data_IF_861301952800
#
_entry.id   IF_861301952800
#
_cell.length_a   1.000
_cell.length_b   1.000
_cell.length_c   1.000
_cell.angle_alpha   90.00
_cell.angle_beta   90.00
_cell.angle_gamma   90.00
#
_symmetry.space_group_name_H-M   'P 1'
#
loop_
_entity.id
_entity.type
_entity.pdbx_description
1 polymer ?
#
# COMPACT_ATOMS: atom_id res chain seq x y z
N UNK A 1 3.74 20.77 -21.92
CA UNK A 1 4.36 20.38 -20.54
C UNK A 1 3.98 20.33 -19.29
N UNK A 2 3.63 21.22 -18.94
CA UNK A 2 3.00 21.59 -17.75
C UNK A 2 2.20 20.66 -17.50
N UNK A 3 1.09 20.68 -18.37
CA UNK A 3 -0.34 19.87 -18.13
C UNK A 3 0.27 18.08 -18.02
N UNK A 4 1.02 17.80 -18.87
CA UNK A 4 1.73 16.11 -18.62
C UNK A 4 2.17 16.08 -17.17
N UNK A 5 2.86 16.77 -16.37
CA UNK A 5 3.34 16.86 -15.35
C UNK A 5 2.45 16.56 -14.30
N UNK A 6 1.55 17.43 -14.26
CA UNK A 6 0.09 17.48 -13.64
C UNK A 6 -0.60 16.30 -13.64
N UNK A 7 -0.60 15.89 -14.83
CA UNK A 7 -1.45 14.55 -14.91
C UNK A 7 -0.66 13.16 -14.58
N UNK A 8 0.93 13.55 -13.94
CA UNK A 8 0.95 12.06 -13.69
C UNK A 8 1.21 11.95 -12.17
N UNK A 9 1.47 13.78 -12.19
CA UNK A 9 1.74 13.53 -10.25
C UNK A 9 -0.08 12.81 -9.36
N UNK A 10 -1.01 13.60 -10.33
CA UNK A 10 -2.61 13.22 -10.26
C UNK A 10 -2.58 11.82 -10.63
N UNK A 11 -2.15 11.06 -11.37
CA UNK A 11 -2.36 9.47 -11.80
C UNK A 11 -1.25 8.86 -10.39
N UNK A 12 -0.37 9.20 -9.82
CA UNK A 12 0.38 8.76 -9.01
C UNK A 12 -0.09 8.94 -7.66
N UNK A 13 -0.94 9.82 -7.03
CA UNK A 13 -1.45 10.04 -5.96
C UNK A 13 -2.62 9.30 -6.26
N UNK A 14 -3.28 9.12 -7.18
CA UNK A 14 -4.53 8.17 -7.78
C UNK A 14 -4.34 6.73 -7.25
N UNK A 15 -2.92 6.46 -7.49
CA UNK A 15 -2.55 5.13 -6.81
C UNK A 15 -1.70 4.91 -5.92
N UNK A 16 -1.86 6.11 -5.22
CA UNK A 16 -1.38 5.58 -3.91
C UNK A 16 -2.87 5.92 -2.98
N UNK A 17 -3.57 6.49 -3.30
CA UNK A 17 -5.07 6.07 -2.48
C UNK A 17 -5.88 4.63 -2.73
N UNK A 18 -5.40 4.83 -4.21
CA UNK A 18 -6.13 3.07 -4.49
C UNK A 18 -5.11 2.19 -4.10
N UNK A 19 -4.06 1.90 -3.79
CA UNK A 19 -3.16 0.81 -3.45
C UNK A 19 -3.93 0.95 -2.08
N UNK A 20 -3.39 2.41 -1.40
CA UNK A 20 -3.89 2.10 0.45
C UNK A 20 -5.73 1.57 0.94
N UNK A 21 -6.09 1.78 -0.14
CA UNK A 21 -7.71 1.52 -0.07
C UNK A 21 -7.98 -0.55 0.00
N UNK A 22 -7.11 -0.47 -1.27
CA UNK A 22 -7.27 -1.83 -1.73
C UNK A 22 -6.70 -2.56 -0.68
N UNK A 23 -5.58 -1.97 -0.39
CA UNK A 23 -4.88 -3.54 0.97
C UNK A 23 -5.90 -2.96 2.00
N UNK A 24 -6.05 -1.97 2.52
CA UNK A 24 -7.47 -1.58 3.76
C UNK A 24 -8.54 -2.62 3.83
N UNK A 25 -9.41 -2.55 2.49
CA UNK A 25 -10.87 -3.17 2.33
C UNK A 25 -10.39 -4.84 1.95
N UNK A 26 -9.29 -5.13 1.28
CA UNK A 26 -9.60 -6.60 0.83
C UNK A 26 -8.43 -7.03 1.33
N UNK A 27 -6.86 -6.96 1.69
CA UNK A 27 -5.77 -7.49 2.18
C UNK A 27 -5.18 -7.42 3.79
N UNK A 28 -6.27 -6.09 4.38
CA UNK A 28 -5.91 -6.00 5.73
C UNK A 28 -6.50 -6.83 6.74
N UNK A 29 -6.02 -6.75 7.65
CA UNK A 29 -7.27 -7.52 8.80
C UNK A 29 -7.88 -6.60 9.24
N UNK A 30 -8.24 -5.15 8.83
CA UNK A 30 -8.82 -4.17 9.09
C UNK A 30 -10.26 -4.30 8.32
N UNK A 31 -10.48 -5.87 7.74
CA UNK A 31 -11.83 -5.80 6.99
C UNK A 31 -12.88 -6.21 7.96
N UNK A 32 -12.15 -7.32 9.44
CA UNK A 32 -13.05 -7.39 10.65
C UNK A 32 -13.07 -6.30 11.17
N UNK A 33 -12.78 -4.98 10.77
CA UNK A 33 -13.03 -4.25 12.05
C UNK A 33 -14.43 -3.69 12.21
N UNK A 34 -15.56 -4.05 11.73
CA UNK A 34 -17.34 -3.82 11.59
C UNK A 34 -17.25 -5.27 12.70
N UNK A 35 -16.79 -6.30 13.16
CA UNK A 35 -16.95 -7.06 14.08
C UNK A 35 -16.53 -6.48 15.55
N UNK A 36 -15.82 -5.27 15.41
CA UNK A 36 -15.34 -4.76 16.85
C UNK A 36 -16.57 -3.98 17.24
N UNK A 37 -17.00 -4.59 18.87
CA UNK A 37 -17.73 -3.90 19.30
C UNK A 37 -17.65 -2.49 19.58
N UNK A 38 -18.58 -1.82 20.45
CA UNK A 38 -17.75 -0.48 20.74
C UNK A 38 -17.34 -0.36 22.58
N UNK A 39 -16.01 -0.04 22.09
CA UNK A 39 -15.12 -0.59 23.53
C UNK A 39 -13.81 -1.71 23.14
N UNK A 40 -14.05 -2.21 22.24
CA UNK A 40 -13.02 -3.31 21.32
C UNK A 40 -12.00 -2.36 21.08
N UNK A 41 -10.71 -2.57 21.29
CA UNK A 41 -9.45 -2.56 20.36
C UNK A 41 -8.96 -3.34 19.29
N UNK A 42 -8.63 -2.29 18.29
CA UNK A 42 -7.60 -4.22 17.34
C UNK A 42 -6.80 -5.12 17.65
N UNK A 43 -6.43 -5.14 19.14
CA UNK A 43 -5.78 -6.55 19.54
C UNK A 43 -6.82 -7.13 20.31
N UNK A 44 -8.28 -6.95 20.43
CA UNK A 44 -9.38 -7.86 20.44
C UNK A 44 -9.60 -8.77 19.49
N UNK A 45 -9.31 -8.07 17.73
CA UNK A 45 -9.82 -8.88 16.48
C UNK A 45 -8.24 -10.33 16.67
N UNK A 46 -9.20 -11.22 16.87
CA UNK A 46 -8.32 -12.33 16.55
C UNK A 46 -7.30 -12.74 15.76
N UNK A 47 -6.05 -12.71 16.58
CA UNK A 47 -5.01 -12.46 15.64
C UNK A 47 -4.74 -13.95 14.40
N UNK A 48 -4.69 -13.70 13.22
CA UNK A 48 -3.94 -14.60 12.47
C UNK A 48 -2.94 -15.12 12.91
N UNK A 49 -2.33 -16.36 12.72
CA UNK A 49 -1.16 -17.16 13.02
C UNK A 49 0.09 -15.91 12.26
N UNK A 50 1.44 -15.88 12.34
CA UNK A 50 2.21 -14.91 11.79
C UNK A 50 2.31 -15.14 10.46
N UNK A 51 2.31 -16.07 10.02
CA UNK A 51 2.36 -17.03 9.03
C UNK A 51 1.00 -16.53 7.67
N UNK A 52 0.16 -16.37 8.07
CA UNK A 52 -1.25 -16.21 7.38
C UNK A 52 -0.99 -14.77 7.08
N UNK A 53 -0.17 -14.20 7.70
CA UNK A 53 -0.01 -12.34 7.73
C UNK A 53 0.82 -12.28 6.41
N UNK A 54 1.97 -12.98 6.59
CA UNK A 54 3.21 -12.68 5.77
C UNK A 54 2.58 -13.29 3.99
N UNK A 55 2.37 -14.26 4.28
CA UNK A 55 1.34 -14.84 3.00
C UNK A 55 0.30 -13.71 1.98
N UNK A 56 -0.95 -13.13 3.43
CA UNK A 56 -1.36 -12.01 2.62
C UNK A 56 -0.74 -10.67 1.99
N UNK A 57 0.55 -10.37 2.67
CA UNK A 57 1.30 -9.15 2.48
C UNK A 57 2.20 -9.72 1.36
N UNK A 58 2.57 -11.06 1.48
CA UNK A 58 3.34 -11.10 -0.29
C UNK A 58 2.16 -10.94 -1.67
N UNK A 59 0.92 -11.73 -0.99
CA UNK A 59 0.09 -11.94 -2.61
C UNK A 59 -0.49 -10.10 -2.40
N UNK A 60 -0.90 -8.98 -1.36
CA UNK A 60 -0.96 -7.83 -1.53
C UNK A 60 0.45 -6.94 -2.45
N UNK A 61 1.24 -7.36 -1.79
CA UNK A 61 2.96 -6.90 -2.35
C UNK A 61 2.68 -7.36 -3.87
N UNK A 62 2.41 -8.29 -4.40
CA UNK A 62 2.53 -9.36 -5.81
C UNK A 62 1.56 -8.08 -6.09
N UNK A 63 0.03 -8.05 -5.92
CA UNK A 63 -0.14 -7.38 -6.83
C UNK A 63 -0.16 -5.82 -6.95
N UNK A 64 0.36 -5.13 -6.15
CA UNK A 64 0.18 -3.78 -6.02
C UNK A 64 2.15 -3.02 -6.04
N UNK A 65 2.68 -3.82 -6.32
CA UNK A 65 3.98 -3.78 -6.42
C UNK A 65 4.30 -3.75 -8.17
N UNK A 66 3.87 -4.64 -8.92
CA UNK A 66 4.21 -4.89 -9.81
C UNK A 66 3.62 -4.59 -11.08
N UNK A 67 3.09 -4.21 -10.99
CA UNK A 67 2.67 -2.47 -11.99
C UNK A 67 3.29 -1.29 -11.78
N UNK A 68 3.73 -0.94 -10.72
CA UNK A 68 4.29 0.11 -10.44
C UNK A 68 5.73 -0.09 -10.64
N UNK A 69 6.14 -1.00 -10.65
CA UNK A 69 7.84 -1.73 -10.52
C UNK A 69 7.98 -1.43 -12.76
N UNK A 70 6.90 -1.82 -13.18
CA UNK A 70 6.76 -1.96 -14.61
C UNK A 70 6.89 -0.71 -14.81
N UNK A 71 5.95 0.74 -14.51
CA UNK A 71 5.94 1.84 -14.57
C UNK A 71 7.35 2.62 -14.55
N UNK A 72 7.95 2.13 -13.10
CA UNK A 72 9.52 2.70 -13.03
C UNK A 72 10.62 2.32 -14.15
N UNK A 73 10.06 0.94 -14.31
CA UNK A 73 11.41 0.30 -15.46
C UNK A 73 10.69 1.35 -16.83
N UNK A 74 9.96 1.53 -16.96
CA UNK A 74 9.54 2.17 -18.53
C UNK A 74 10.01 3.58 -18.39
N UNK A 75 9.49 4.64 -17.14
CA UNK A 75 10.08 5.65 -17.13
C UNK A 75 11.76 5.89 -17.23
N UNK A 76 12.47 4.56 -16.81
CA UNK A 76 13.92 4.56 -16.75
C UNK A 76 14.62 4.67 -18.52
N UNK A 77 13.50 3.77 -18.78
CA UNK A 77 13.77 4.11 -20.10
C UNK A 77 13.60 4.87 -21.04
N UNK A 78 12.72 5.80 -21.12
CA UNK A 78 12.75 6.87 -21.65
C UNK A 78 13.14 8.27 -20.68
N UNK A 79 14.60 7.46 -20.40
CA UNK A 79 14.86 8.65 -19.51
C UNK A 79 13.92 10.07 -18.47
N UNK A 80 12.86 9.84 -18.56
CA UNK A 80 11.91 10.69 -17.79
C UNK A 80 11.99 10.85 -16.22
N UNK A 81 13.72 11.53 -16.09
CA UNK A 81 13.84 11.58 -14.57
C UNK A 81 13.06 12.01 -13.61
N UNK A 82 12.64 12.97 -14.11
CA UNK A 82 11.57 13.70 -12.78
C UNK A 82 10.76 12.65 -12.98
N UNK A 83 9.55 11.81 -13.71
CA UNK A 83 8.77 11.27 -13.61
C UNK A 83 8.91 9.85 -12.92
N UNK A 84 10.44 9.20 -12.86
CA UNK A 84 10.89 8.07 -12.20
C UNK A 84 11.16 8.44 -10.98
N UNK A 85 11.37 9.36 -10.64
CA UNK A 85 11.27 10.06 -8.95
C UNK A 85 10.16 9.80 -8.55
N UNK A 86 9.28 10.61 -9.23
CA UNK A 86 7.69 10.23 -8.49
C UNK A 86 7.25 9.27 -8.33
N UNK A 87 7.75 8.06 -9.38
CA UNK A 87 7.04 7.08 -8.90
C UNK A 87 8.21 6.35 -7.64
N UNK A 88 9.09 6.57 -7.42
CA UNK A 88 10.27 5.38 -6.71
C UNK A 88 9.44 6.12 -5.10
N UNK A 89 9.00 7.45 -5.40
CA UNK A 89 8.52 8.34 -3.82
C UNK A 89 7.24 7.65 -3.84
N UNK A 90 5.77 7.22 -4.62
CA UNK A 90 5.11 6.46 -4.35
C UNK A 90 5.01 4.95 -4.08
N UNK A 91 6.71 4.32 -4.49
CA UNK A 91 6.43 2.90 -4.18
C UNK A 91 7.10 2.85 -2.42
N UNK A 92 7.69 4.16 -2.45
CA UNK A 92 8.43 4.26 -0.65
C UNK A 92 6.90 4.30 0.00
N UNK A 93 6.18 5.15 -0.04
CA UNK A 93 4.71 5.24 0.07
C UNK A 93 3.99 4.15 0.45
N UNK A 94 3.82 3.65 -0.86
CA UNK A 94 3.04 2.38 -0.59
C UNK A 94 3.55 1.41 0.56
N UNK A 95 4.94 1.18 0.42
CA UNK A 95 5.72 -0.26 1.19
C UNK A 95 5.98 0.43 2.88
N UNK A 96 5.45 1.70 2.73
CA UNK A 96 5.42 2.25 4.76
C UNK A 96 3.81 2.34 4.68
N UNK A 97 2.66 2.41 4.02
CA UNK A 97 1.10 2.39 4.08
C UNK A 97 1.19 1.07 4.67
N UNK A 98 1.47 0.06 3.49
CA UNK A 98 1.40 -1.47 3.76
C UNK A 98 2.45 -1.75 5.09
N UNK A 99 3.16 -1.55 5.58
CA UNK A 99 3.80 -2.11 6.49
C UNK A 99 3.25 -1.67 7.75
N UNK A 100 2.63 -0.45 7.77
CA UNK A 100 1.71 0.21 8.43
C UNK A 100 0.47 -0.38 8.72
N UNK A 101 -0.16 -1.20 7.96
CA UNK A 101 -1.09 -1.98 8.09
C UNK A 101 -1.22 -3.22 8.57
N UNK A 102 -0.39 -3.61 7.65
CA UNK A 102 0.27 -4.81 8.69
C UNK A 102 0.60 -5.42 10.06
N UNK A 103 1.49 -3.97 10.13
CA UNK A 103 2.52 -4.51 11.29
C UNK A 103 2.52 -3.35 12.44
N UNK A 104 2.87 -1.96 11.76
CA UNK A 104 2.68 -1.27 12.47
C UNK A 104 1.92 -0.95 13.86
N UNK A 105 0.64 -1.02 12.86
CA UNK A 105 -0.63 -1.12 14.18
C UNK A 105 -0.78 -1.93 15.21
N UNK A 106 -0.20 -3.41 15.35
CA UNK A 106 -0.04 -4.22 16.16
C UNK A 106 1.24 -4.02 16.72
N UNK A 107 2.00 -3.18 16.95
CA UNK A 107 3.11 -3.11 17.95
C UNK A 107 2.56 -2.74 19.01
N UNK A 108 1.28 -2.36 19.41
CA UNK A 108 0.61 -1.71 20.23
C UNK A 108 -0.32 -2.66 21.09
N UNK A 109 -0.41 -3.96 20.81
CA UNK A 109 -1.04 -4.90 21.26
C UNK A 109 -0.40 -6.10 21.91
N UNK A 110 0.98 -5.55 21.69
CA UNK A 110 2.28 -6.52 22.31
C UNK A 110 3.18 -5.94 23.44
#
# INVERSE_FOLDING_TARGET
MLKHKIQTIFEALLYIVLTYWLIDAFFAFNKYDWMLESGDNICSIPSVSGEDRILQTMIAAFFLLTPLIILILRKLFVREIFEFWLYVISLVICLVCGWWLFWGRFIFCY
#
